data_IF_147407579162
#
_entry.id   IF_147407579162
#
_cell.length_a   1.000
_cell.length_b   1.000
_cell.length_c   1.000
_cell.angle_alpha   90.00
_cell.angle_beta   90.00
_cell.angle_gamma   90.00
#
_symmetry.space_group_name_H-M   'P 1'
#
loop_
_entity.id
_entity.type
_entity.pdbx_description
1 polymer ?
#
# COMPACT_ATOMS: atom_id res chain seq x y z
N UNK A 1 -9.09 -12.90 -10.09
CA UNK A 1 -7.84 -12.22 -10.01
C UNK A 1 -7.81 -10.82 -9.19
N UNK A 2 -6.57 -10.73 -8.22
CA UNK A 2 -6.73 -9.45 -7.37
C UNK A 2 -6.06 -8.30 -8.18
N UNK A 3 -6.25 -7.52 -8.49
CA UNK A 3 -5.74 -6.23 -9.18
C UNK A 3 -5.95 -4.90 -8.55
N UNK A 4 -4.78 -4.94 -7.46
CA UNK A 4 -4.02 -3.96 -7.28
C UNK A 4 -3.71 -2.82 -8.17
N UNK A 5 -4.35 -1.58 -8.28
CA UNK A 5 -3.70 -0.27 -9.34
C UNK A 5 -2.98 0.61 -8.17
N UNK A 6 -1.94 0.62 -8.37
CA UNK A 6 -0.53 1.26 -7.74
C UNK A 6 -1.32 2.86 -8.47
N UNK A 7 -2.54 3.64 -7.79
CA UNK A 7 -2.74 4.71 -7.86
C UNK A 7 -1.34 5.55 -7.23
N UNK A 8 -0.12 5.80 -8.44
CA UNK A 8 0.32 6.83 -7.68
C UNK A 8 0.32 7.59 -6.93
N UNK A 9 -0.23 7.83 -5.60
CA UNK A 9 0.23 8.47 -4.88
C UNK A 9 1.41 8.74 -4.27
N UNK A 10 2.20 9.59 -4.88
CA UNK A 10 4.13 9.76 -4.52
C UNK A 10 4.24 9.68 -3.46
N UNK A 11 3.84 9.55 -2.22
CA UNK A 11 3.58 9.73 -0.68
C UNK A 11 4.01 7.76 -0.54
N UNK A 12 4.71 7.57 -0.76
CA UNK A 12 5.35 6.20 -0.22
C UNK A 12 6.51 6.75 0.80
N UNK A 13 6.19 5.92 1.92
CA UNK A 13 5.87 4.61 2.69
C UNK A 13 4.01 4.97 3.37
N UNK A 14 3.55 6.21 3.14
CA UNK A 14 2.23 6.52 3.62
C UNK A 14 1.13 6.39 3.09
N UNK A 15 1.40 5.89 2.19
CA UNK A 15 0.71 5.31 0.98
C UNK A 15 -0.94 4.45 1.25
N UNK A 16 -2.16 4.44 0.25
CA UNK A 16 -3.48 3.90 0.36
C UNK A 16 -3.76 3.14 -0.90
N UNK A 17 -3.83 1.94 -0.76
CA UNK A 17 -4.18 1.22 -2.08
C UNK A 17 -5.14 0.95 -2.32
N UNK A 18 -5.85 1.18 -3.26
CA UNK A 18 -7.24 0.04 -3.45
C UNK A 18 -7.40 -1.00 -4.70
N UNK A 19 -7.53 -2.20 -4.01
CA UNK A 19 -7.11 -2.76 -4.68
C UNK A 19 -8.74 -3.98 -5.48
N UNK A 20 -8.79 -3.97 -6.26
CA UNK A 20 -10.29 -5.19 -6.57
C UNK A 20 -9.47 -5.99 -7.38
N UNK A 21 -10.94 -7.50 -7.03
CA UNK A 21 -10.71 -8.84 -6.81
C UNK A 21 -11.69 -9.03 -7.71
N UNK A 22 -11.62 -8.90 -9.08
CA UNK A 22 -12.89 -9.69 -9.98
C UNK A 22 -12.64 -10.81 -10.61
N UNK A 23 -13.75 -11.41 -9.94
CA UNK A 23 -14.11 -12.92 -10.47
C UNK A 23 -15.45 -13.00 -11.64
N UNK A 24 -15.29 -13.24 -13.00
CA UNK A 24 -15.73 -13.68 -14.11
C UNK A 24 -15.63 -14.98 -14.68
N UNK A 25 -16.70 -15.73 -15.78
CA UNK A 25 -16.41 -16.81 -16.25
C UNK A 25 -15.42 -16.55 -17.00
N UNK A 26 -14.84 -17.49 -17.75
CA UNK A 26 -13.83 -17.68 -18.60
C UNK A 26 -14.47 -17.69 -20.06
N UNK A 27 -15.56 -18.35 -20.29
CA UNK A 27 -16.19 -19.20 -21.20
C UNK A 27 -17.55 -19.14 -21.48
N UNK A 28 -18.46 -18.56 -20.05
CA UNK A 28 -19.82 -17.98 -20.28
C UNK A 28 -19.87 -16.73 -20.33
N UNK A 29 -20.93 -16.98 -21.08
CA UNK A 29 -21.97 -15.15 -21.79
C UNK A 29 -22.73 -14.92 -20.51
N UNK A 30 -23.41 -14.14 -20.61
CA UNK A 30 -24.28 -13.28 -19.18
C UNK A 30 -25.81 -14.59 -20.11
N UNK A 31 -26.00 -15.12 -21.08
CA UNK A 31 -27.26 -15.46 -21.87
C UNK A 31 -26.90 -17.08 -20.96
N UNK A 32 -25.97 -17.78 -20.38
CA UNK A 32 -25.83 -18.77 -20.07
C UNK A 32 -25.41 -18.79 -18.32
N UNK A 33 -24.67 -17.50 -17.95
CA UNK A 33 -24.42 -17.76 -16.33
C UNK A 33 -24.27 -16.45 -15.88
N UNK A 34 -25.23 -16.12 -15.03
CA UNK A 34 -25.33 -14.58 -14.52
C UNK A 34 -24.88 -14.88 -12.85
N UNK A 35 -23.92 -13.73 -12.34
CA UNK A 35 -23.43 -13.97 -10.97
C UNK A 35 -24.08 -12.92 -10.26
N UNK A 36 -24.03 -13.30 -9.14
CA UNK A 36 -25.09 -12.71 -8.08
C UNK A 36 -23.94 -12.48 -6.70
N UNK A 37 -23.72 -11.32 -5.70
CA UNK A 37 -23.65 -11.24 -4.25
C UNK A 37 -24.68 -12.13 -3.31
N UNK A 38 -24.25 -13.08 -2.44
CA UNK A 38 -25.09 -13.35 -1.60
C UNK A 38 -25.62 -12.62 -0.50
N UNK A 39 -26.18 -11.68 -0.61
CA UNK A 39 -27.41 -10.51 0.05
C UNK A 39 -25.82 -9.30 0.45
N UNK A 40 -26.01 -8.64 1.50
CA UNK A 40 -25.31 -7.32 1.83
C UNK A 40 -23.56 -7.62 2.54
N UNK A 41 -23.67 -8.87 3.15
CA UNK A 41 -22.26 -9.35 3.90
C UNK A 41 -21.84 -10.43 3.11
N UNK A 42 -22.01 -11.02 1.77
CA UNK A 42 -21.47 -11.59 1.24
C UNK A 42 -19.52 -11.60 0.56
N UNK A 43 -19.18 -10.48 1.37
CA UNK A 43 -17.52 -10.43 1.50
C UNK A 43 -17.83 -9.56 2.53
N UNK A 44 -16.85 -10.99 3.62
CA UNK A 44 -16.51 -10.60 4.63
C UNK A 44 -14.56 -10.81 5.10
N UNK A 45 -13.95 -10.25 6.29
CA UNK A 45 -12.89 -10.22 6.48
C UNK A 45 -12.96 -10.77 7.93
N UNK A 46 -12.21 -11.62 8.07
CA UNK A 46 -11.70 -12.11 9.41
C UNK A 46 -10.82 -11.34 10.04
N UNK A 47 -11.58 -11.11 11.35
CA UNK A 47 -10.61 -9.77 12.47
C UNK A 47 -9.00 -10.70 12.91
N UNK A 48 -8.78 -11.56 12.58
CA UNK A 48 -7.24 -12.39 12.93
C UNK A 48 -6.75 -12.43 11.61
N UNK A 49 -6.82 -11.46 10.26
CA UNK A 49 -6.23 -11.56 9.30
C UNK A 49 -5.34 -10.07 9.11
N UNK A 50 -3.98 -10.44 10.02
CA UNK A 50 -3.02 -9.21 9.70
C UNK A 50 -1.95 -9.31 8.60
N UNK A 51 -2.05 -8.63 7.85
CA UNK A 51 -0.71 -8.74 7.25
C UNK A 51 0.66 -7.64 7.64
N UNK A 52 1.77 -8.32 7.54
CA UNK A 52 2.85 -8.12 7.98
C UNK A 52 3.13 -6.14 7.41
N UNK A 53 3.22 -5.99 6.36
CA UNK A 53 3.29 -4.57 5.89
C UNK A 53 2.26 -3.98 5.81
N UNK A 54 0.73 -3.98 5.72
CA UNK A 54 -0.84 -4.33 5.29
C UNK A 54 -1.85 -3.87 6.28
N UNK A 55 -2.41 -2.96 6.69
CA UNK A 55 -3.73 -2.71 7.41
C UNK A 55 -4.92 -2.89 6.35
N UNK A 56 -5.49 -3.71 6.88
CA UNK A 56 -7.31 -3.88 5.37
C UNK A 56 -7.95 -2.56 6.52
N UNK A 57 -8.33 -1.84 5.36
CA UNK A 57 -9.78 -1.14 6.06
C UNK A 57 -10.56 -1.37 5.20
N UNK A 58 -11.45 -0.61 4.20
CA UNK A 58 -12.74 -0.89 3.95
C UNK A 58 -12.78 -1.79 2.62
N UNK A 59 -14.15 -1.95 2.87
CA UNK A 59 -14.28 -2.87 1.67
C UNK A 59 -16.12 -3.02 0.90
N UNK A 60 -15.91 -3.16 -0.29
CA UNK A 60 -17.21 -3.03 -0.62
C UNK A 60 -17.65 -4.15 -1.90
N UNK A 61 -18.48 -4.25 -2.35
CA UNK A 61 -18.55 -5.11 -3.82
C UNK A 61 -19.72 -4.79 -4.53
N UNK A 62 -19.88 -4.62 -5.50
CA UNK A 62 -20.56 -4.62 -6.89
C UNK A 62 -20.76 -6.11 -7.53
N UNK A 63 -21.49 -5.98 -8.62
CA UNK A 63 -22.08 -6.60 -10.32
C UNK A 63 -22.08 -5.34 -11.35
N UNK A 64 -21.44 -6.33 -11.86
CA UNK A 64 -21.01 -5.48 -13.29
C UNK A 64 -21.06 -6.84 -14.72
N UNK A 65 -21.96 -5.95 -15.61
CA UNK A 65 -21.29 -6.44 -16.60
C UNK A 65 -20.10 -5.96 -17.87
N UNK A 66 -19.78 -6.78 -18.14
CA UNK A 66 -18.80 -6.02 -18.98
C UNK A 66 -18.80 -6.71 -20.63
N UNK A 67 -18.72 -5.88 -21.56
CA UNK A 67 -18.77 -6.55 -23.39
C UNK A 67 -17.33 -6.59 -23.54
N UNK A 68 -17.01 -7.58 -24.13
CA UNK A 68 -16.03 -8.26 -24.63
C UNK A 68 -15.91 -8.73 -26.21
N UNK A 69 -15.44 -8.69 -27.20
CA UNK A 69 -15.16 -9.03 -28.59
C UNK A 69 -16.29 -10.22 -28.53
N UNK A 70 -16.13 -11.11 -27.52
CA UNK A 70 -16.61 -12.59 -28.03
C UNK A 70 -18.09 -12.13 -27.39
N UNK A 71 -18.54 -11.66 -26.79
CA UNK A 71 -20.15 -11.08 -26.01
C UNK A 71 -19.95 -10.42 -24.59
N UNK A 72 -21.39 -10.60 -23.93
CA UNK A 72 -21.23 -9.92 -22.46
C UNK A 72 -21.13 -10.96 -21.83
N UNK A 73 -20.21 -10.59 -20.40
CA UNK A 73 -19.82 -11.61 -19.21
C UNK A 73 -20.13 -10.59 -18.10
N UNK A 74 -20.83 -11.58 -17.34
CA UNK A 74 -20.81 -11.29 -16.21
C UNK A 74 -19.82 -11.32 -14.86
N UNK A 75 -19.58 -10.51 -14.57
CA UNK A 75 -18.58 -9.95 -13.60
C UNK A 75 -18.64 -9.35 -11.86
N UNK A 76 -18.50 -10.28 -10.96
CA UNK A 76 -18.18 -9.33 -9.75
C UNK A 76 -17.02 -8.92 -9.22
N UNK A 77 -16.98 -7.70 -8.55
CA UNK A 77 -16.45 -6.81 -8.46
C UNK A 77 -16.51 -6.70 -6.52
N UNK A 78 -15.28 -7.14 -6.05
CA UNK A 78 -15.11 -7.19 -4.81
C UNK A 78 -13.52 -5.65 -4.30
N UNK A 79 -13.84 -4.75 -3.47
CA UNK A 79 -13.31 -3.89 -3.30
C UNK A 79 -12.58 -3.88 -2.01
N UNK A 80 -11.37 -3.65 -1.80
CA UNK A 80 -10.30 -3.41 -0.23
C UNK A 80 -9.67 -2.35 -0.73
N UNK A 81 -9.78 -1.75 0.48
CA UNK A 81 -8.76 -0.60 0.91
C UNK A 81 -7.20 -1.47 1.62
N UNK A 82 -6.11 -1.12 1.24
CA UNK A 82 -5.14 -1.32 2.18
C UNK A 82 -3.77 -0.27 2.34
N UNK A 83 -3.61 0.20 3.61
CA UNK A 83 -3.21 0.85 4.18
C UNK A 83 -1.49 0.17 4.36
N UNK A 84 -0.84 0.91 3.92
CA UNK A 84 0.67 0.19 4.22
C UNK A 84 0.88 0.91 6.00
N UNK A 85 1.82 -0.56 6.79
CA UNK A 85 2.01 0.11 7.53
C UNK A 85 3.60 0.90 8.00
N UNK A 86 3.41 1.69 8.14
CA UNK A 86 4.61 2.73 8.52
C UNK A 86 6.02 2.15 9.42
N UNK A 87 5.61 1.50 10.68
CA UNK A 87 6.17 1.50 11.71
C UNK A 87 8.12 0.78 11.14
N UNK A 88 7.98 0.11 10.20
CA UNK A 88 9.01 -0.25 9.49
C UNK A 88 9.96 0.84 9.08
N UNK A 89 9.44 1.73 8.18
CA UNK A 89 9.79 2.46 7.32
C UNK A 89 10.31 3.95 8.65
N UNK A 90 9.62 4.60 9.71
CA UNK A 90 10.42 5.12 10.72
C UNK A 90 11.53 4.52 11.63
N UNK A 91 11.63 3.64 12.30
CA UNK A 91 12.85 3.30 12.82
C UNK A 91 13.78 2.99 11.69
N UNK A 92 13.56 2.11 10.46
CA UNK A 92 14.69 2.25 9.64
C UNK A 92 15.56 3.19 8.97
N UNK A 93 14.38 3.67 8.53
CA UNK A 93 15.07 5.23 7.81
C UNK A 93 15.14 6.43 8.64
N UNK A 94 13.73 6.68 8.94
CA UNK A 94 13.47 8.06 9.25
C UNK A 94 14.22 8.62 10.59
N UNK A 95 14.40 7.75 11.66
CA UNK A 95 15.09 7.50 12.82
C UNK A 95 16.76 7.63 12.40
N UNK A 96 17.23 7.32 11.62
CA UNK A 96 19.02 7.83 11.29
C UNK A 96 19.05 8.73 10.20
N UNK A 97 17.79 8.83 9.52
CA UNK A 97 18.14 10.42 8.55
C UNK A 97 17.92 11.16 9.97
N UNK A 98 17.05 11.59 10.70
CA UNK A 98 16.72 12.29 11.51
C UNK A 98 17.85 12.55 12.83
N UNK A 99 18.73 11.42 13.21
CA UNK A 99 20.19 11.52 13.99
C UNK A 99 21.29 12.37 12.99
N UNK A 100 21.26 12.34 11.66
CA UNK A 100 22.38 12.60 11.04
C UNK A 100 21.92 13.88 10.78
N UNK A 101 21.14 14.41 10.68
CA UNK A 101 20.16 16.28 10.74
C UNK A 101 21.09 16.82 11.82
N UNK A 102 20.56 16.19 13.22
CA UNK A 102 20.91 16.13 14.68
C UNK A 102 22.50 16.88 14.66
N UNK A 103 23.51 15.61 14.21
CA UNK A 103 24.38 15.56 14.29
C UNK A 103 25.29 16.51 13.40
N UNK A 104 24.73 17.01 12.03
CA UNK A 104 25.20 18.11 11.54
C UNK A 104 24.83 19.33 12.33
N UNK A 105 23.68 19.76 12.76
CA UNK A 105 23.02 20.93 13.29
C UNK A 105 24.35 21.16 14.75
N UNK A 106 24.39 20.01 15.37
CA UNK A 106 25.43 20.17 16.81
C UNK A 106 26.89 20.46 16.43
N UNK A 107 27.53 20.03 14.93
CA UNK A 107 28.80 20.46 14.66
C UNK A 107 28.65 21.97 14.16
N UNK A 108 27.78 22.38 13.91
CA UNK A 108 27.53 24.06 14.03
C UNK A 108 27.46 24.97 14.75
N UNK A 109 27.24 24.22 16.16
CA UNK A 109 27.00 25.04 17.49
C UNK A 109 28.31 24.86 18.04
N UNK A 110 29.36 23.71 18.13
CA UNK A 110 30.69 23.66 18.40
C UNK A 110 31.75 24.35 17.82
N UNK A 111 31.58 25.51 18.65
CA UNK A 111 32.65 26.55 18.00
C UNK A 111 33.95 26.54 17.80
N UNK A 112 34.68 27.35 17.40
CA UNK A 112 35.39 27.18 16.63
C UNK A 112 36.92 27.15 16.70
N UNK A 113 36.69 26.75 18.27
CA UNK A 113 38.05 26.85 18.98
C UNK A 113 38.68 25.45 19.30
N UNK A 114 38.56 24.37 18.86
CA UNK A 114 38.99 23.58 18.66
C UNK A 114 40.10 22.73 17.50
N UNK A 115 40.15 23.98 16.40
CA UNK A 115 40.64 23.95 15.62
C UNK A 115 42.51 23.63 15.36
N UNK A 116 42.86 23.59 16.78
CA UNK A 116 44.43 23.83 16.91
C UNK A 116 45.00 22.44 16.94
N UNK A 117 44.32 21.46 16.99
CA UNK A 117 44.55 19.81 17.15
C UNK A 117 44.33 19.10 16.38
N UNK A 118 44.06 19.31 14.88
CA UNK A 118 44.16 18.59 13.73
C UNK A 118 45.57 18.67 12.67
N UNK A 119 46.53 18.93 13.27
CA UNK A 119 48.13 18.93 12.53
C UNK A 119 48.46 17.77 12.68
N UNK A 120 48.65 16.79 13.31
CA UNK A 120 49.47 16.03 14.47
C UNK A 120 49.19 14.39 14.03
N UNK A 121 47.78 14.18 13.60
CA UNK A 121 47.08 12.84 13.30
C UNK A 121 47.39 12.54 11.67
N UNK A 122 48.27 13.19 10.60
CA UNK A 122 48.16 13.17 9.55
C UNK A 122 49.74 12.47 9.17
N UNK A 123 50.42 11.31 9.66
CA UNK A 123 50.73 10.04 9.13
C UNK A 123 49.98 8.87 9.41
#
# INVERSE_FOLDING_TARGET
MLMCHPTISRQFPLDIQECALEIESYGYSTRDIIYHWHGPNAVTIDENVHLAHFSIGDHYHIERVISLSTGNYSRLSAYFTFKRNIGFYLIQIYFPSSLIVVISWVSFWLNREAVQARVAIGK
#
